data_IF_769621518635
#
_entry.id   IF_769621518635
#
_cell.length_a   1.000
_cell.length_b   1.000
_cell.length_c   1.000
_cell.angle_alpha   90.00
_cell.angle_beta   90.00
_cell.angle_gamma   90.00
#
_symmetry.space_group_name_H-M   'P 1'
#
loop_
_entity.id
_entity.type
_entity.pdbx_description
1 polymer ?
#
# COMPACT_ATOMS: atom_id res chain seq x y z
N UNK A 1 39.75 -29.75 22.93
CA UNK A 1 39.55 -28.96 21.68
C UNK A 1 38.12 -29.29 21.40
N UNK A 2 37.44 -28.20 21.67
CA UNK A 2 35.75 -28.05 22.19
C UNK A 2 35.44 -27.43 20.91
N UNK A 3 35.28 -27.35 19.54
CA UNK A 3 34.36 -26.70 18.39
C UNK A 3 33.00 -25.88 19.05
N UNK A 4 33.84 -24.93 19.46
CA UNK A 4 32.50 -23.32 19.71
C UNK A 4 31.82 -23.47 18.48
N UNK A 5 30.64 -24.11 18.27
CA UNK A 5 30.01 -23.91 17.31
C UNK A 5 29.10 -22.42 17.18
N UNK A 6 29.46 -21.21 16.31
CA UNK A 6 28.70 -19.80 16.23
C UNK A 6 27.35 -20.20 15.86
N UNK A 7 26.48 -20.27 16.79
CA UNK A 7 25.12 -20.35 16.45
C UNK A 7 24.52 -18.73 15.86
N UNK A 8 24.41 -18.95 14.60
CA UNK A 8 23.74 -17.63 13.98
C UNK A 8 22.30 -17.36 13.44
N UNK A 9 21.14 -16.42 14.03
CA UNK A 9 19.99 -17.08 13.67
C UNK A 9 19.73 -16.22 12.58
N UNK A 10 20.50 -15.74 11.61
CA UNK A 10 20.33 -15.09 10.22
C UNK A 10 20.64 -15.86 9.30
N UNK A 11 21.53 -17.34 9.49
CA UNK A 11 21.55 -18.56 8.74
C UNK A 11 20.81 -19.30 8.84
N UNK A 12 20.14 -19.43 10.05
CA UNK A 12 18.70 -20.05 9.51
C UNK A 12 17.32 -19.30 9.44
N UNK A 13 17.56 -18.72 9.24
CA UNK A 13 16.39 -17.61 8.33
C UNK A 13 16.53 -17.30 7.24
N UNK A 14 18.06 -17.31 6.51
CA UNK A 14 18.25 -18.05 5.25
C UNK A 14 18.17 -19.26 4.51
N UNK A 15 18.59 -20.06 5.68
CA UNK A 15 17.80 -21.53 5.31
C UNK A 15 16.90 -21.49 5.24
N UNK A 16 15.86 -21.83 6.21
CA UNK A 16 14.29 -21.23 5.88
C UNK A 16 13.61 -21.15 4.47
N UNK A 17 14.17 -19.70 4.13
CA UNK A 17 13.55 -19.07 3.18
C UNK A 17 13.44 -19.45 1.84
N UNK A 18 14.84 -20.06 1.80
CA UNK A 18 15.60 -21.02 0.54
C UNK A 18 15.04 -22.29 0.71
N UNK A 19 14.59 -23.02 1.60
CA UNK A 19 13.71 -24.26 2.02
C UNK A 19 12.46 -23.94 1.55
N UNK A 20 11.91 -23.03 1.87
CA UNK A 20 10.27 -22.23 1.58
C UNK A 20 10.05 -21.92 0.28
N UNK A 21 11.17 -21.39 -0.26
CA UNK A 21 11.05 -21.21 -2.00
C UNK A 21 11.40 -22.43 -2.83
N UNK A 22 12.29 -23.37 -2.30
CA UNK A 22 12.25 -24.84 -3.40
C UNK A 22 10.96 -25.18 -3.01
N UNK A 23 10.43 -25.37 -1.88
CA UNK A 23 9.23 -26.30 -1.89
C UNK A 23 8.07 -25.18 -2.53
N UNK A 24 8.07 -24.00 -2.52
CA UNK A 24 7.07 -23.18 -2.99
C UNK A 24 7.47 -23.41 -4.57
N UNK A 25 8.40 -23.10 -4.88
CA UNK A 25 8.60 -23.45 -6.42
C UNK A 25 7.74 -24.82 -7.15
N UNK A 26 8.17 -25.92 -6.67
CA UNK A 26 7.52 -26.96 -6.63
C UNK A 26 5.73 -27.06 -6.82
N UNK A 27 5.53 -25.99 -6.08
CA UNK A 27 3.59 -26.14 -6.14
C UNK A 27 3.35 -24.70 -6.67
N UNK A 28 3.99 -23.97 -7.10
CA UNK A 28 3.69 -22.78 -8.33
C UNK A 28 4.00 -23.70 -9.72
N UNK A 29 4.38 -24.34 -10.08
CA UNK A 29 4.39 -25.01 -11.55
C UNK A 29 2.95 -25.34 -12.16
N UNK A 30 1.90 -25.74 -10.95
CA UNK A 30 0.35 -25.94 -11.67
C UNK A 30 -0.57 -24.79 -11.57
N UNK A 31 0.14 -23.70 -10.87
CA UNK A 31 -0.96 -22.25 -10.96
C UNK A 31 -1.13 -21.70 -12.30
N UNK A 32 -2.18 -21.71 -13.01
CA UNK A 32 -2.40 -20.79 -13.99
C UNK A 32 -2.93 -19.31 -13.74
N UNK A 33 -2.84 -18.27 -14.73
CA UNK A 33 -3.28 -16.97 -14.76
C UNK A 33 -4.53 -16.81 -14.37
N UNK A 34 -5.60 -18.17 -14.48
CA UNK A 34 -7.02 -17.54 -14.40
C UNK A 34 -6.79 -18.30 -12.93
N UNK A 35 -6.25 -19.00 -12.14
CA UNK A 35 -6.27 -19.44 -11.00
C UNK A 35 -6.21 -18.50 -9.81
N UNK A 36 -4.91 -17.81 -10.18
CA UNK A 36 -5.05 -15.98 -9.84
C UNK A 36 -5.67 -14.70 -9.91
N UNK A 37 -6.08 -14.76 -10.84
CA UNK A 37 -7.11 -13.73 -10.87
C UNK A 37 -8.01 -14.49 -10.41
N UNK A 38 -8.65 -15.73 -10.35
CA UNK A 38 -10.18 -15.79 -9.58
C UNK A 38 -9.93 -16.05 -8.14
N UNK A 39 -8.69 -16.10 -7.39
CA UNK A 39 -8.07 -15.71 -6.58
C UNK A 39 -7.96 -14.72 -5.78
N UNK A 40 -8.10 -13.80 -6.28
CA UNK A 40 -7.62 -12.06 -6.65
C UNK A 40 -9.34 -11.77 -6.51
N UNK A 41 -10.16 -12.06 -7.43
CA UNK A 41 -11.31 -11.72 -7.28
C UNK A 41 -12.69 -12.14 -6.01
N UNK A 42 -12.21 -13.32 -5.40
CA UNK A 42 -12.44 -13.64 -4.18
C UNK A 42 -12.09 -12.88 -3.10
N UNK A 43 -10.80 -12.19 -3.25
CA UNK A 43 -10.67 -11.00 -2.03
C UNK A 43 -11.61 -9.88 -2.04
N UNK A 44 -11.68 -9.53 -3.24
CA UNK A 44 -12.97 -8.32 -3.42
C UNK A 44 -14.09 -8.64 -2.89
N UNK A 45 -14.54 -9.96 -3.06
CA UNK A 45 -15.61 -10.72 -2.19
C UNK A 45 -15.93 -10.74 -1.05
N UNK A 46 -14.50 -11.42 -0.04
CA UNK A 46 -14.76 -11.55 1.20
C UNK A 46 -14.64 -9.67 1.81
N UNK A 47 -13.74 -9.07 1.03
CA UNK A 47 -13.57 -7.35 1.54
C UNK A 47 -15.11 -7.09 1.27
N UNK A 48 -15.97 -7.33 0.52
CA UNK A 48 -17.11 -6.66 0.21
C UNK A 48 -18.29 -6.98 1.63
N UNK A 49 -18.53 -8.60 2.06
CA UNK A 49 -19.11 -9.02 3.25
C UNK A 49 -18.86 -8.03 4.60
N UNK A 50 -18.07 -7.20 4.42
CA UNK A 50 -17.63 -6.23 5.77
C UNK A 50 -17.78 -5.15 5.45
N UNK A 51 -17.03 -4.57 4.19
CA UNK A 51 -17.16 -3.11 3.92
C UNK A 51 -18.21 -2.86 2.67
N UNK A 52 -18.64 -1.71 2.96
CA UNK A 52 -20.05 -1.29 1.91
C UNK A 52 -19.55 0.04 1.23
N UNK A 53 -20.25 0.19 -0.19
CA UNK A 53 -19.84 1.26 -0.72
C UNK A 53 -18.66 1.49 -0.93
N UNK A 54 -17.10 1.02 -1.00
CA UNK A 54 -16.26 1.26 -1.25
C UNK A 54 -15.41 0.22 -2.27
N UNK A 55 -16.18 -0.06 -3.29
CA UNK A 55 -15.60 -1.19 -4.29
C UNK A 55 -14.41 -0.56 -4.97
N UNK A 56 -14.27 1.00 -5.16
CA UNK A 56 -12.74 0.86 -5.95
C UNK A 56 -11.94 1.52 -5.09
N UNK A 57 -12.24 1.62 -3.69
CA UNK A 57 -11.22 1.16 -2.55
C UNK A 57 -10.48 0.21 -2.35
N UNK A 58 -11.50 -0.80 -2.76
CA UNK A 58 -11.00 -2.12 -2.43
C UNK A 58 -9.79 -2.74 -3.77
N UNK A 59 -10.13 -2.15 -5.09
CA UNK A 59 -10.10 -2.64 -6.15
C UNK A 59 -8.47 -1.34 -6.11
N UNK A 60 -8.57 -0.19 -5.63
CA UNK A 60 -7.30 0.69 -6.03
C UNK A 60 -6.44 0.24 -4.78
N UNK A 61 -7.08 -0.50 -3.69
CA UNK A 61 -6.05 -1.21 -2.73
C UNK A 61 -5.45 -2.41 -3.53
N UNK A 62 -5.85 -3.58 -3.92
CA UNK A 62 -5.45 -4.82 -4.22
C UNK A 62 -3.94 -4.61 -5.25
N UNK A 63 -4.46 -3.44 -6.42
CA UNK A 63 -3.83 -2.75 -7.41
C UNK A 63 -2.71 -2.63 -6.89
N UNK A 64 -2.45 -1.74 -5.54
CA UNK A 64 -1.74 -0.87 -5.20
C UNK A 64 -0.73 -2.46 -4.96
N UNK A 65 -1.10 -3.15 -3.62
CA UNK A 65 -0.78 -4.15 -2.95
C UNK A 65 0.41 -5.59 -4.52
N UNK A 66 -0.63 -5.83 -5.55
CA UNK A 66 -0.23 -6.31 -6.71
C UNK A 66 1.11 -5.80 -7.38
N UNK A 67 1.06 -3.93 -7.49
CA UNK A 67 2.43 -3.52 -7.84
C UNK A 67 3.51 -3.64 -6.63
N UNK A 68 3.46 -4.09 -5.60
CA UNK A 68 4.44 -4.14 -4.78
C UNK A 68 4.33 -2.61 -4.09
N UNK A 69 3.55 -1.90 -4.77
CA UNK A 69 3.58 0.11 -3.94
C UNK A 69 3.05 -0.03 -2.63
N UNK A 70 2.49 1.68 -1.78
CA UNK A 70 2.60 2.01 -1.16
C UNK A 70 1.06 2.35 -1.20
N UNK A 71 0.66 3.33 -0.76
CA UNK A 71 -0.76 3.95 -0.72
C UNK A 71 -0.77 4.74 0.20
N UNK A 72 -1.53 6.05 0.09
CA UNK A 72 -1.91 7.12 0.63
C UNK A 72 -3.42 7.20 0.88
N UNK A 73 -3.99 7.23 1.79
CA UNK A 73 -5.63 7.27 1.91
C UNK A 73 -5.85 8.46 2.58
N UNK A 74 -6.37 9.37 2.31
CA UNK A 74 -6.93 10.59 2.65
C UNK A 74 -8.88 9.88 2.70
N UNK A 75 -9.03 10.06 4.04
CA UNK A 75 -10.49 10.27 4.04
C UNK A 75 -11.18 10.78 5.45
N UNK A 76 -12.19 11.05 5.50
CA UNK A 76 -13.38 11.73 6.88
C UNK A 76 -12.80 10.52 8.01
N UNK A 77 -13.02 10.94 9.12
CA UNK A 77 -12.94 9.95 10.40
C UNK A 77 -14.05 8.98 10.32
N UNK A 78 -14.16 7.80 10.74
CA UNK A 78 -15.13 6.84 10.86
C UNK A 78 -15.18 6.21 10.05
N UNK A 79 -14.59 5.96 8.36
CA UNK A 79 -15.39 5.65 6.95
C UNK A 79 -14.51 3.99 7.14
N UNK A 80 -14.51 2.95 8.31
CA UNK A 80 -13.79 1.95 8.32
C UNK A 80 -12.96 1.17 8.03
N UNK A 81 -11.68 2.01 7.77
CA UNK A 81 -10.40 1.91 6.89
C UNK A 81 -9.82 0.83 7.80
N UNK A 82 -9.72 0.98 9.38
CA UNK A 82 -9.08 -0.05 9.96
C UNK A 82 -9.71 -1.60 10.03
N UNK A 83 -10.80 -1.44 9.40
CA UNK A 83 -11.64 -3.04 9.21
C UNK A 83 -11.43 -3.33 7.86
N UNK A 84 -11.34 -2.52 6.78
CA UNK A 84 -10.55 -2.61 5.78
C UNK A 84 -9.49 -3.31 5.15
N UNK A 85 -8.36 -2.54 5.46
CA UNK A 85 -7.09 -3.26 5.87
C UNK A 85 -7.10 -4.28 6.61
N UNK A 86 -7.62 -4.52 7.81
CA UNK A 86 -7.93 -5.97 9.03
C UNK A 86 -8.21 -7.25 7.97
N UNK A 87 -9.35 -6.40 7.25
CA UNK A 87 -10.14 -7.45 6.00
C UNK A 87 -9.35 -8.24 5.29
N UNK A 88 -8.53 -7.27 4.30
CA UNK A 88 -8.08 -7.47 3.44
C UNK A 88 -6.51 -8.49 3.34
N UNK A 89 -5.51 -7.79 4.98
CA UNK A 89 -4.63 -8.64 5.52
C UNK A 89 -5.17 -10.51 5.97
N UNK A 90 -6.52 -10.36 6.33
CA UNK A 90 -6.95 -11.77 7.04
C UNK A 90 -7.21 -12.04 5.51
N UNK A 91 -7.94 -11.92 4.64
CA UNK A 91 -8.43 -12.77 2.83
C UNK A 91 -7.10 -13.32 2.67
N UNK A 92 -5.62 -12.39 2.68
CA UNK A 92 -4.41 -12.40 2.33
C UNK A 92 -3.09 -13.18 2.70
N UNK A 93 -3.79 -13.89 4.01
CA UNK A 93 -3.00 -14.52 4.90
C UNK A 93 -1.40 -13.74 4.89
N UNK A 94 -1.44 -12.12 5.14
CA UNK A 94 -0.32 -10.96 5.29
C UNK A 94 -0.80 -11.25 6.88
N UNK A 95 0.36 -10.93 7.50
CA UNK A 95 0.22 -9.88 9.14
C UNK A 95 -0.37 -8.61 9.08
N UNK A 96 -1.34 -8.30 9.83
CA UNK A 96 -1.23 -7.00 9.75
C UNK A 96 -0.79 -6.31 11.02
N UNK A 97 -0.45 -5.44 11.29
CA UNK A 97 0.10 -4.02 12.12
C UNK A 97 -0.80 -2.86 11.48
N UNK A 98 -0.93 -2.26 13.25
CA UNK A 98 -1.37 -0.87 12.97
C UNK A 98 -0.58 0.37 14.11
N UNK A 99 0.15 1.15 13.10
CA UNK A 99 0.80 2.63 13.89
C UNK A 99 0.24 3.98 14.22
N UNK A 100 -0.59 4.29 15.57
CA UNK A 100 -0.71 5.62 15.21
C UNK A 100 0.00 6.72 15.25
N UNK A 101 0.13 7.84 14.54
CA UNK A 101 0.79 8.63 14.60
C UNK A 101 0.38 9.37 15.40
N UNK A 102 1.41 9.68 16.17
CA UNK A 102 1.42 10.77 17.07
C UNK A 102 2.38 12.06 17.46
N UNK A 103 1.91 13.22 17.96
CA UNK A 103 3.46 14.10 17.51
C UNK A 103 4.68 13.42 18.43
N UNK A 104 4.28 12.86 19.63
CA UNK A 104 5.73 12.55 20.50
C UNK A 104 6.08 10.94 19.96
N UNK A 105 5.41 10.20 18.75
CA UNK A 105 6.22 9.07 18.44
C UNK A 105 7.86 8.95 17.92
N UNK A 106 7.95 8.68 18.46
CA UNK A 106 9.58 8.03 17.92
C UNK A 106 9.72 7.47 16.80
N UNK A 107 11.16 7.35 15.84
CA UNK A 107 11.52 6.76 14.89
C UNK A 107 11.61 5.30 15.72
N UNK A 108 12.31 4.70 16.63
CA UNK A 108 11.86 3.45 17.47
C UNK A 108 11.43 2.90 17.48
N UNK A 109 9.96 3.29 17.62
CA UNK A 109 8.60 3.18 18.06
C UNK A 109 7.94 2.60 17.10
N UNK A 110 8.45 3.21 16.04
CA UNK A 110 7.93 2.44 13.98
C UNK A 110 8.86 1.24 13.92
N UNK A 111 10.20 1.22 14.38
CA UNK A 111 11.50 0.82 13.57
C UNK A 111 11.77 -0.52 14.14
N UNK A 112 11.71 -0.08 15.97
CA UNK A 112 12.41 -1.23 17.14
C UNK A 112 12.95 -0.08 17.68
N UNK A 113 13.52 -0.89 18.74
CA UNK A 113 14.52 -0.52 19.21
C UNK A 113 15.64 -1.80 20.18
N UNK A 114 17.07 -1.64 20.31
CA UNK A 114 17.40 -2.16 21.13
C UNK A 114 17.30 -2.31 22.93
N UNK A 115 16.82 -3.57 23.33
CA UNK A 115 16.30 -3.48 24.58
C UNK A 115 17.73 -4.53 25.36
N UNK A 116 17.92 -4.24 26.45
CA UNK A 116 18.80 -5.34 27.26
C UNK A 116 18.02 -6.42 28.37
N UNK A 117 18.20 -7.66 28.07
CA UNK A 117 17.25 -8.76 28.76
C UNK A 117 18.78 -9.03 29.61
N UNK A 118 17.62 -9.38 30.78
CA UNK A 118 18.93 -10.01 31.75
C UNK A 118 18.68 -12.07 31.62
N UNK A 119 19.82 -12.43 31.29
CA UNK A 119 19.26 -14.10 30.78
C UNK A 119 19.92 -14.61 32.36
N UNK A 120 20.53 -15.67 32.63
CA UNK A 120 20.53 -16.71 33.97
C UNK A 120 22.19 -16.42 33.58
N UNK A 121 22.83 -16.34 32.06
CA UNK A 121 24.27 -16.14 31.81
C UNK A 121 24.99 -14.65 31.56
N UNK A 122 23.75 -13.97 32.07
CA UNK A 122 24.17 -12.17 31.86
C UNK A 122 23.28 -11.31 31.21
N UNK A 123 23.70 -9.80 30.67
CA UNK A 123 22.98 -8.93 29.99
C UNK A 123 23.57 -9.19 28.47
N UNK A 124 22.41 -9.19 27.68
CA UNK A 124 22.08 -9.68 26.47
C UNK A 124 21.09 -8.26 25.58
N UNK A 125 21.81 -7.91 24.24
CA UNK A 125 21.16 -6.88 23.97
C UNK A 125 20.46 -7.63 22.90
N UNK A 126 19.23 -7.40 22.82
CA UNK A 126 18.11 -7.77 22.17
C UNK A 126 17.40 -7.09 21.26
N UNK A 127 17.54 -6.84 19.99
CA UNK A 127 16.78 -6.08 18.99
C UNK A 127 15.07 -6.56 19.15
N UNK A 128 14.48 -5.53 19.86
CA UNK A 128 12.87 -5.63 19.92
C UNK A 128 12.12 -4.84 18.47
N UNK A 129 11.80 -5.93 17.47
CA UNK A 129 11.00 -5.78 16.53
C UNK A 129 9.99 -4.74 16.68
N UNK A 130 9.99 -3.30 15.77
CA UNK A 130 8.81 -2.31 16.03
C UNK A 130 7.65 -2.66 14.74
N UNK A 131 6.22 -2.28 14.85
CA UNK A 131 5.37 -2.68 14.89
C UNK A 131 5.82 -2.79 13.10
N UNK A 132 6.51 -1.97 12.51
CA UNK A 132 6.85 -1.98 10.98
C UNK A 132 7.16 -3.29 10.55
N UNK A 133 7.57 -4.27 11.44
CA UNK A 133 7.63 -5.43 10.83
C UNK A 133 6.52 -6.52 10.85
N UNK A 134 5.92 -6.16 9.83
CA UNK A 134 4.34 -6.78 9.51
C UNK A 134 4.28 -6.68 7.94
N UNK A 135 3.66 -8.00 7.63
CA UNK A 135 3.51 -7.87 6.09
C UNK A 135 2.74 -6.52 5.54
N UNK A 136 1.17 -6.11 6.40
CA UNK A 136 0.43 -4.64 5.97
C UNK A 136 1.01 -4.16 7.16
N UNK A 137 1.04 -3.00 7.02
CA UNK A 137 0.86 -1.83 8.21
C UNK A 137 0.34 -0.77 7.72
N UNK A 138 -0.76 -0.49 8.86
CA UNK A 138 -1.65 0.85 8.67
C UNK A 138 -0.92 2.10 9.23
N UNK A 139 -0.63 2.57 9.12
CA UNK A 139 0.14 3.93 9.65
C UNK A 139 -0.97 5.25 9.41
N UNK A 140 -1.85 5.01 10.66
CA UNK A 140 -2.60 6.06 10.89
C UNK A 140 -2.35 7.69 10.91
N UNK A 141 -3.09 8.46 10.46
CA UNK A 141 -2.75 9.89 10.62
C UNK A 141 -0.94 10.56 10.29
N UNK A 142 -0.64 9.99 9.49
CA UNK A 142 0.87 10.23 9.23
C UNK A 142 1.24 11.61 8.68
N UNK A 143 0.55 12.45 8.95
CA UNK A 143 1.03 13.75 9.01
C UNK A 143 0.69 14.69 10.68
N UNK A 144 0.28 13.93 11.08
CA UNK A 144 0.75 13.93 12.98
C UNK A 144 2.27 13.64 13.46
N UNK A 145 2.48 12.74 12.46
CA UNK A 145 4.41 12.81 13.16
C UNK A 145 4.95 13.67 12.54
N UNK A 146 6.09 13.57 13.96
CA UNK A 146 7.66 14.76 13.46
C UNK A 146 8.40 14.05 12.11
N UNK A 147 8.75 15.09 11.02
CA UNK A 147 9.37 14.99 10.15
C UNK A 147 10.52 13.68 10.17
N UNK A 148 10.85 13.49 11.23
CA UNK A 148 11.91 12.39 11.63
C UNK A 148 11.43 11.33 11.59
N UNK A 149 10.37 11.25 12.28
CA UNK A 149 9.24 9.68 12.56
C UNK A 149 8.43 9.43 11.25
N UNK A 150 8.04 10.34 10.37
CA UNK A 150 7.66 9.85 8.97
C UNK A 150 8.66 9.81 8.09
N UNK A 151 10.10 10.31 8.26
CA UNK A 151 11.29 9.60 7.27
C UNK A 151 11.89 8.38 7.88
N UNK A 152 11.55 8.19 8.68
CA UNK A 152 11.89 6.54 9.28
C UNK A 152 10.68 5.70 8.89
N UNK A 153 9.48 5.88 8.85
CA UNK A 153 8.47 5.53 7.81
C UNK A 153 8.80 5.09 6.35
N UNK A 154 9.37 6.68 5.92
CA UNK A 154 8.93 6.29 4.49
C UNK A 154 10.47 5.67 4.15
N UNK A 155 11.53 5.55 4.85
CA UNK A 155 12.83 4.83 4.02
C UNK A 155 12.38 3.32 4.54
N UNK A 156 11.70 2.98 5.69
CA UNK A 156 11.38 1.32 5.49
C UNK A 156 10.81 0.97 4.30
N UNK A 157 9.57 1.98 3.79
CA UNK A 157 8.74 1.75 2.37
C UNK A 157 9.69 1.84 1.33
N UNK A 158 10.79 2.35 1.30
CA UNK A 158 11.63 1.99 -0.12
C UNK A 158 12.75 1.00 0.05
N UNK A 159 13.42 1.00 1.13
CA UNK A 159 14.56 -0.08 1.40
C UNK A 159 13.91 -1.09 1.50
N UNK A 160 13.12 -1.46 1.99
CA UNK A 160 12.65 -2.72 2.73
C UNK A 160 12.72 -3.46 3.76
N UNK A 161 13.83 -2.73 4.53
CA UNK A 161 14.37 -2.96 5.43
C UNK A 161 14.80 -2.12 6.51
N UNK A 162 15.40 -2.22 7.81
CA UNK A 162 15.68 -1.08 8.75
C UNK A 162 16.88 -1.37 9.27
N UNK A 163 17.90 -0.67 9.76
CA UNK A 163 19.08 -0.44 10.51
C UNK A 163 18.83 -0.12 11.74
N UNK A 164 19.14 -0.61 12.70
CA UNK A 164 18.88 -0.37 13.99
C UNK A 164 20.49 -0.69 14.50
N UNK A 165 21.30 0.10 15.37
CA UNK A 165 22.45 -0.51 16.04
C UNK A 165 23.65 -1.61 15.13
N UNK A 166 23.54 -0.39 14.12
CA UNK A 166 24.63 -0.67 13.01
C UNK A 166 23.97 -2.73 12.49
N UNK A 167 23.09 -3.10 12.78
CA UNK A 167 22.68 -4.34 11.88
C UNK A 167 20.88 -4.00 11.06
N UNK A 168 21.22 -4.42 9.79
CA UNK A 168 19.96 -4.29 9.22
C UNK A 168 19.39 -5.79 9.38
N UNK A 169 17.77 -5.29 9.41
CA UNK A 169 16.66 -6.24 9.47
C UNK A 169 15.79 -6.36 8.04
N UNK A 170 15.74 -7.33 7.66
CA UNK A 170 14.54 -6.92 6.33
C UNK A 170 13.59 -7.40 6.86
N UNK A 171 12.44 -6.56 5.72
CA UNK A 171 11.56 -6.76 6.04
C UNK A 171 10.42 -7.97 5.47
N UNK A 172 9.67 -7.84 6.10
CA UNK A 172 8.95 -9.76 5.20
C UNK A 172 8.03 -9.12 4.20
N UNK A 173 7.61 -10.13 2.83
CA UNK A 173 7.47 -9.81 2.22
C UNK A 173 6.39 -10.73 1.68
N UNK A 174 5.34 -9.99 0.88
CA UNK A 174 4.95 -8.64 0.52
C UNK A 174 5.00 -7.72 1.81
N UNK A 175 5.67 -6.54 1.58
CA UNK A 175 5.20 -5.51 2.59
C UNK A 175 4.68 -4.42 2.23
N UNK A 176 3.84 -4.16 2.30
CA UNK A 176 2.33 -2.44 1.95
C UNK A 176 2.18 -2.04 3.61
N UNK A 177 2.17 -0.54 3.23
CA UNK A 177 1.99 0.43 3.69
C UNK A 177 1.04 1.46 3.14
N UNK A 178 0.00 1.36 4.13
CA UNK A 178 -1.25 2.50 4.31
C UNK A 178 -1.11 3.42 5.16
N UNK A 179 -0.61 4.42 4.84
CA UNK A 179 -1.08 5.92 5.40
C UNK A 179 -2.12 6.71 5.35
N UNK A 180 -2.64 7.09 6.49
CA UNK A 180 -3.60 7.46 6.66
C UNK A 180 -2.93 8.95 6.95
N UNK A 181 -4.19 10.02 5.68
CA UNK A 181 -4.09 11.54 6.39
C UNK A 181 -5.82 11.66 6.44
N UNK A 182 -5.96 12.68 7.61
CA UNK A 182 -7.03 13.54 7.76
C UNK A 182 -7.07 15.15 6.95
N UNK A 183 -7.44 15.17 6.32
CA UNK A 183 -7.65 16.33 5.68
C UNK A 183 -8.41 17.52 6.36
N UNK A 184 -9.00 17.61 7.32
CA UNK A 184 -9.67 18.44 8.52
C UNK A 184 -9.28 18.44 9.11
N UNK A 185 -7.64 19.08 10.30
CA UNK A 185 -7.56 19.48 10.79
C UNK A 185 -6.83 20.59 11.61
N UNK A 186 -7.09 21.09 13.32
CA UNK A 186 -7.02 23.03 13.31
C UNK A 186 -5.77 22.83 14.31
N UNK A 187 -4.69 21.90 13.86
CA UNK A 187 -3.60 22.79 15.21
C UNK A 187 -2.42 20.82 14.88
N UNK A 188 -1.06 21.44 14.91
CA UNK A 188 -0.12 20.15 15.07
C UNK A 188 0.02 19.69 13.93
N UNK A 189 0.12 19.88 12.78
CA UNK A 189 0.12 18.94 11.77
C UNK A 189 1.11 19.05 10.79
N UNK A 190 1.97 18.11 10.36
CA UNK A 190 3.68 18.49 9.47
C UNK A 190 3.17 17.58 8.25
N UNK A 191 2.43 18.11 7.54
CA UNK A 191 2.14 17.95 5.87
C UNK A 191 3.49 17.09 5.30
N UNK A 192 3.24 16.11 4.45
CA UNK A 192 4.48 15.38 4.01
C UNK A 192 4.58 16.34 2.69
N UNK A 193 5.99 16.44 2.73
CA UNK A 193 6.55 17.18 1.24
C UNK A 193 6.38 16.13 0.13
N UNK A 194 6.25 17.09 -1.38
CA UNK A 194 5.96 16.78 -2.24
C UNK A 194 6.76 15.42 -2.84
N UNK A 195 7.82 15.99 -2.71
CA UNK A 195 8.95 14.14 -2.18
C UNK A 195 9.03 13.07 -1.88
N UNK A 196 8.25 13.26 -0.64
CA UNK A 196 7.74 12.45 0.09
C UNK A 196 6.39 11.15 -0.29
N UNK A 197 5.22 12.25 -0.80
CA UNK A 197 3.67 11.79 -1.25
C UNK A 197 4.44 11.13 -2.58
N UNK A 198 5.44 11.38 -3.07
CA UNK A 198 6.22 11.27 -4.37
C UNK A 198 6.70 9.15 -4.19
N UNK A 199 6.52 8.96 -3.16
CA UNK A 199 7.22 7.53 -2.59
C UNK A 199 5.71 6.80 -2.67
N UNK A 200 5.02 7.07 -2.72
CA UNK A 200 3.67 6.35 -2.68
C UNK A 200 2.83 6.13 -3.86
N UNK A 201 2.47 4.78 -4.62
CA UNK A 201 2.30 4.30 -5.48
C UNK A 201 1.06 5.16 -6.26
N UNK A 202 0.27 5.43 -5.14
CA UNK A 202 -1.18 5.81 -5.99
C UNK A 202 -1.96 6.94 -4.30
N UNK A 203 -2.24 8.11 -4.57
CA UNK A 203 -3.12 8.48 -3.31
C UNK A 203 -4.42 8.14 -3.40
N UNK A 204 -5.35 7.90 -2.54
CA UNK A 204 -7.00 7.11 -2.80
C UNK A 204 -7.65 8.27 -1.66
N UNK A 205 -8.77 8.68 -2.22
CA UNK A 205 -9.38 8.74 -1.48
C UNK A 205 -10.56 8.51 -1.51
N UNK A 206 -11.48 8.52 -0.05
CA UNK A 206 -12.64 8.02 0.31
C UNK A 206 -13.19 9.00 1.12
N UNK A 207 -14.84 9.15 0.34
CA UNK A 207 -15.11 9.75 0.81
C UNK A 207 -16.95 9.32 1.10
N UNK A 208 -17.75 10.46 1.69
CA UNK A 208 -18.80 9.61 2.76
C UNK A 208 -19.77 8.35 1.78
N UNK A 209 -20.25 7.80 2.49
CA UNK A 209 -20.87 6.23 1.96
C UNK A 209 -22.39 7.24 0.75
N UNK A 210 -22.75 6.16 0.07
CA UNK A 210 -24.13 7.07 -0.44
C UNK A 210 -25.53 6.72 0.56
N UNK A 211 -26.39 7.58 0.62
CA UNK A 211 -27.49 7.28 1.56
C UNK A 211 -28.04 5.51 1.50
N UNK A 212 -28.03 5.17 0.64
CA UNK A 212 -28.38 3.44 0.74
C UNK A 212 -27.19 2.44 1.41
N UNK A 213 -25.83 2.71 0.90
CA UNK A 213 -24.64 2.44 2.14
C UNK A 213 -24.77 2.58 3.45
N UNK A 214 -24.98 3.90 3.64
CA UNK A 214 -24.80 4.29 5.03
C UNK A 214 -26.01 3.78 5.69
N UNK A 215 -27.10 3.83 4.96
CA UNK A 215 -28.64 3.36 5.56
C UNK A 215 -28.05 1.88 6.08
N UNK A 216 -27.21 0.80 4.94
CA UNK A 216 -27.05 -0.70 5.54
C UNK A 216 -25.89 -0.48 6.44
N UNK A 217 -24.96 0.28 6.85
CA UNK A 217 -23.63 0.31 8.17
C UNK A 217 -24.84 0.79 9.26
N UNK A 218 -25.59 2.02 8.87
CA UNK A 218 -26.75 1.72 10.17
C UNK A 218 -27.42 0.98 10.59
N UNK A 219 -27.84 0.39 9.76
CA UNK A 219 -28.68 -1.19 10.16
C UNK A 219 -27.85 -2.25 10.64
N UNK A 220 -26.77 -2.37 10.30
CA UNK A 220 -25.92 -3.43 11.09
C UNK A 220 -25.30 -3.24 11.93
N UNK A 221 -25.09 -1.88 12.36
CA UNK A 221 -24.21 -1.10 13.67
C UNK A 221 -25.50 -1.44 14.64
N UNK A 222 -26.69 -1.23 14.69
CA UNK A 222 -27.89 -1.11 15.39
C UNK A 222 -28.81 -2.70 15.66
N UNK A 223 -28.15 -3.10 14.73
CA UNK A 223 -28.86 -4.85 15.16
C UNK A 223 -27.85 -5.62 15.86
N UNK A 224 -26.93 -4.63 16.07
CA UNK A 224 -25.58 -5.78 16.19
C UNK A 224 -25.31 -7.20 15.63
N UNK A 225 -24.93 -6.66 14.38
CA UNK A 225 -24.94 -7.65 13.49
C UNK A 225 -23.03 -8.12 13.35
N UNK A 226 -23.27 -9.47 13.55
CA UNK A 226 -21.53 -9.89 13.57
C UNK A 226 -20.94 -10.41 12.33
N UNK A 227 -19.57 -9.73 12.45
CA UNK A 227 -19.08 -8.95 11.08
C UNK A 227 -18.98 -11.13 10.42
N UNK A 228 -19.19 -11.27 9.50
CA UNK A 228 -18.99 -12.42 8.73
C UNK A 228 -17.02 -12.70 9.07
N UNK A 229 -17.06 -14.31 9.08
CA UNK A 229 -15.56 -14.51 9.15
C UNK A 229 -15.23 -14.27 7.94
N UNK A 230 -13.80 -13.73 8.06
CA UNK A 230 -13.13 -13.68 6.66
C UNK A 230 -12.55 -14.79 6.11
N UNK A 231 -12.70 -16.21 4.91
CA UNK A 231 -11.85 -16.76 4.60
C UNK A 231 -10.52 -16.53 3.78
N UNK A 232 -9.27 -16.99 4.27
CA UNK A 232 -8.50 -17.05 3.31
C UNK A 232 -8.47 -17.87 2.01
N UNK A 233 -8.86 -16.25 1.36
CA UNK A 233 -8.71 -16.91 -0.48
C UNK A 233 -7.56 -16.94 -1.22
N UNK A 234 -6.89 -15.48 -0.70
CA UNK A 234 -5.48 -15.61 -1.60
C UNK A 234 -4.42 -15.84 -0.86
N UNK A 235 -3.72 -17.27 -0.29
CA UNK A 235 -2.89 -17.31 0.20
C UNK A 235 -1.05 -16.31 -0.29
N UNK A 236 -0.30 -15.67 0.76
CA UNK A 236 0.91 -14.81 0.53
C UNK A 236 1.60 -15.91 -0.71
N UNK A 237 2.04 -16.72 -0.79
CA UNK A 237 2.69 -17.29 -1.89
C UNK A 237 2.12 -17.41 -3.30
N UNK A 238 0.96 -16.92 -3.23
CA UNK A 238 -0.40 -16.77 -4.51
C UNK A 238 -0.03 -15.12 -4.78
N UNK A 239 -0.34 -14.48 -3.94
CA UNK A 239 -0.26 -12.96 -3.90
C UNK A 239 1.40 -12.79 -4.78
N UNK A 240 2.72 -13.09 -3.77
CA UNK A 240 3.88 -13.11 -4.70
C UNK A 240 4.05 -13.44 -6.39
N UNK A 241 3.42 -14.30 -6.55
CA UNK A 241 3.00 -15.15 -7.67
C UNK A 241 2.55 -13.75 -9.02
N UNK A 242 1.36 -13.43 -8.14
CA UNK A 242 0.49 -12.57 -8.82
C UNK A 242 1.31 -11.16 -8.89
N UNK A 243 2.15 -10.65 -8.44
CA UNK A 243 2.84 -9.64 -8.60
C UNK A 243 3.92 -9.69 -9.24
N UNK A 244 4.66 -10.76 -9.69
CA UNK A 244 5.13 -10.98 -10.83
C UNK A 244 4.71 -11.13 -11.81
N UNK A 245 3.10 -11.96 -12.13
CA UNK A 245 2.83 -11.86 -13.49
C UNK A 245 2.20 -10.39 -14.01
N UNK A 246 1.82 -9.61 -12.64
CA UNK A 246 1.72 -8.17 -13.16
C UNK A 246 2.41 -7.63 -14.13
N UNK A 247 3.59 -7.86 -13.62
CA UNK A 247 4.51 -6.93 -14.06
C UNK A 247 4.70 -7.79 -16.20
N UNK A 248 4.51 -8.96 -16.10
CA UNK A 248 4.61 -9.62 -17.24
C UNK A 248 3.35 -9.13 -18.18
N UNK A 249 2.15 -8.33 -17.74
CA UNK A 249 0.90 -8.74 -18.28
C UNK A 249 1.46 -7.86 -19.51
N UNK A 250 1.03 -7.61 -20.81
CA UNK A 250 1.87 -7.05 -21.96
C UNK A 250 0.84 -5.23 -21.98
N UNK A 251 1.36 -4.68 -22.72
CA UNK A 251 0.56 -3.31 -22.91
C UNK A 251 1.37 -3.08 -24.17
N UNK A 252 0.32 -2.45 -24.87
CA UNK A 252 1.08 -2.32 -26.59
C UNK A 252 1.34 -0.89 -26.41
N UNK A 253 2.23 -0.62 -27.16
CA UNK A 253 3.57 0.37 -27.56
C UNK A 253 2.23 2.16 -27.71
N UNK A 254 1.54 2.00 -28.04
CA UNK A 254 0.46 3.09 -28.27
C UNK A 254 -0.25 3.34 -27.05
N UNK A 255 -0.43 2.31 -26.47
CA UNK A 255 -0.83 2.78 -24.76
C UNK A 255 0.40 3.44 -24.41
N UNK A 256 1.29 2.66 -24.37
CA UNK A 256 2.74 3.10 -23.48
C UNK A 256 2.74 4.56 -23.71
N UNK A 257 3.12 4.83 -24.65
CA UNK A 257 3.38 5.93 -25.63
C UNK A 257 2.30 7.02 -25.16
N UNK A 258 1.06 6.59 -25.15
CA UNK A 258 0.08 8.19 -24.86
C UNK A 258 0.20 7.97 -23.18
N UNK A 259 0.18 7.23 -22.27
CA UNK A 259 0.34 7.29 -21.01
C UNK A 259 1.69 8.63 -20.68
N UNK A 260 2.75 8.44 -21.62
CA UNK A 260 3.91 9.16 -21.48
C UNK A 260 3.46 10.03 -21.76
N UNK A 261 2.76 10.56 -22.85
CA UNK A 261 2.49 11.99 -23.28
C UNK A 261 1.63 12.53 -22.46
N UNK A 262 0.61 11.52 -21.75
CA UNK A 262 -0.42 12.12 -21.01
C UNK A 262 0.26 12.67 -19.39
N UNK A 263 1.23 11.99 -18.74
CA UNK A 263 2.02 12.68 -17.88
C UNK A 263 2.84 13.83 -18.38
N UNK A 264 3.19 13.73 -19.42
CA UNK A 264 3.81 14.84 -19.73
C UNK A 264 3.29 16.22 -20.12
N UNK A 265 1.71 15.67 -20.28
CA UNK A 265 0.78 17.19 -20.58
C UNK A 265 0.95 17.94 -19.18
N UNK A 266 1.03 17.05 -17.74
CA UNK A 266 1.26 17.54 -16.97
C UNK A 266 1.71 19.11 -16.06
N UNK A 267 3.34 18.75 -17.35
CA UNK A 267 4.12 19.65 -16.74
C UNK A 267 4.28 20.86 -17.72
N UNK A 268 3.18 20.66 -19.02
CA UNK A 268 3.00 22.04 -20.25
C UNK A 268 1.27 22.38 -19.87
N UNK A 269 0.88 21.87 -19.11
CA UNK A 269 -0.76 22.91 -18.42
C UNK A 269 -0.30 23.59 -17.47
N UNK A 270 -1.34 24.83 -18.33
CA UNK A 270 -1.15 26.13 -17.32
C UNK A 270 -1.93 26.30 -16.21
N UNK A 271 -2.50 25.36 -15.87
CA UNK A 271 -3.32 25.30 -14.58
C UNK A 271 -2.37 24.48 -13.44
N UNK A 272 -1.13 23.67 -14.21
CA UNK A 272 -0.54 23.12 -12.96
C UNK A 272 1.16 24.15 -12.86
N UNK A 273 1.65 24.23 -11.74
CA UNK A 273 2.97 24.48 -11.08
C UNK A 273 3.69 23.60 -10.90
N UNK A 274 3.91 23.11 -10.52
CA UNK A 274 4.53 21.46 -10.72
C UNK A 274 3.84 20.51 -11.36
N UNK A 275 4.77 20.00 -12.91
CA UNK A 275 3.97 18.89 -13.19
C UNK A 275 4.92 17.38 -12.43
N UNK A 276 4.01 16.18 -12.90
CA UNK A 276 4.25 14.96 -12.14
C UNK A 276 5.72 14.73 -12.98
N UNK A 277 6.42 13.98 -12.58
CA UNK A 277 7.83 13.46 -12.35
C UNK A 277 7.59 11.85 -13.51
N UNK A 278 8.39 11.63 -13.90
CA UNK A 278 8.60 10.33 -15.21
C UNK A 278 8.29 9.21 -13.89
N UNK A 279 8.11 8.94 -12.72
CA UNK A 279 7.93 8.06 -11.87
C UNK A 279 6.45 7.76 -11.73
N UNK A 280 5.59 8.66 -12.07
CA UNK A 280 4.12 8.80 -12.39
C UNK A 280 3.69 7.92 -13.49
N UNK A 281 4.46 8.08 -14.96
CA UNK A 281 4.50 7.23 -16.06
C UNK A 281 4.76 5.93 -15.91
N UNK A 282 6.15 5.54 -14.75
CA UNK A 282 6.15 4.23 -14.57
C UNK A 282 5.26 3.25 -13.51
N UNK A 283 4.48 4.51 -12.49
CA UNK A 283 3.40 4.20 -11.91
C UNK A 283 2.03 3.57 -12.46
N UNK A 284 1.92 4.31 -13.04
CA UNK A 284 0.60 4.45 -13.88
C UNK A 284 0.37 3.18 -14.93
N UNK A 285 1.74 2.87 -15.91
CA UNK A 285 1.70 1.68 -16.51
C UNK A 285 1.97 0.36 -15.35
N UNK A 286 2.16 0.56 -14.48
CA UNK A 286 1.82 -0.51 -13.36
C UNK A 286 0.61 -1.10 -12.81
N UNK A 287 0.41 0.10 -12.28
CA UNK A 287 -0.84 0.18 -12.16
C UNK A 287 -1.80 -0.13 -12.90
N UNK A 288 -1.79 0.28 -14.31
CA UNK A 288 -3.12 0.21 -15.41
C UNK A 288 -2.84 -2.11 -15.48
N UNK A 289 -1.27 -2.12 -15.24
CA UNK A 289 -1.52 -4.14 -15.48
C UNK A 289 -2.11 -4.64 -14.26
N UNK A 290 -1.74 -4.14 -13.11
CA UNK A 290 -2.51 -4.26 -11.93
C UNK A 290 -4.05 -4.63 -12.29
N UNK A 291 -4.29 -3.53 -12.83
CA UNK A 291 -6.09 -3.45 -12.97
C UNK A 291 -6.62 -3.95 -13.88
N UNK A 292 -5.93 -4.47 -14.83
CA UNK A 292 -5.97 -5.22 -16.07
C UNK A 292 -6.07 -6.94 -15.19
N UNK A 293 -4.76 -6.86 -14.59
CA UNK A 293 -4.85 -8.33 -14.12
C UNK A 293 -6.65 -8.19 -13.30
N UNK A 294 -6.79 -7.31 -11.80
CA UNK A 294 -7.82 -7.98 -11.32
C UNK A 294 -8.95 -7.88 -12.20
N UNK A 295 -9.16 -7.04 -13.12
CA UNK A 295 -10.47 -7.02 -13.78
C UNK A 295 -10.31 -8.91 -14.79
N UNK A 296 -9.36 -9.87 -14.28
CA UNK A 296 -9.38 -11.15 -14.85
C UNK A 296 -8.70 -10.62 -16.74
N UNK A 297 -8.07 -9.76 -17.09
CA UNK A 297 -7.76 -9.39 -18.59
C UNK A 297 -6.11 -9.34 -18.71
N UNK A 298 -5.47 -10.33 -19.61
CA UNK A 298 -4.28 -10.62 -19.65
C UNK A 298 -3.48 -9.46 -20.83
N UNK A 299 -4.15 -8.11 -21.28
CA UNK A 299 -3.66 -6.83 -21.36
C UNK A 299 -4.07 -6.07 -20.66
N UNK A 300 -3.46 -4.66 -21.11
CA UNK A 300 -3.62 -3.60 -20.74
C UNK A 300 -4.71 -2.70 -21.94
N UNK A 301 -5.78 -2.15 -21.50
CA UNK A 301 -6.63 -1.24 -22.39
C UNK A 301 -5.91 -0.01 -22.10
N UNK A 302 -6.62 1.07 -22.35
CA UNK A 302 -6.80 2.84 -22.18
C UNK A 302 -7.47 2.58 -21.38
N UNK A 303 -8.56 2.35 -20.93
CA UNK A 303 -9.47 2.11 -19.53
C UNK A 303 -8.73 1.86 -17.86
N UNK A 304 -7.79 0.81 -18.23
CA UNK A 304 -7.08 1.09 -17.12
C UNK A 304 -5.96 2.50 -16.95
N UNK A 305 -5.65 2.93 -17.73
CA UNK A 305 -4.47 3.97 -17.81
C UNK A 305 -5.73 4.94 -16.70
N UNK A 306 -6.50 5.37 -17.61
CA UNK A 306 -7.89 6.49 -17.51
C UNK A 306 -7.86 6.14 -16.10
N UNK A 307 -8.35 5.35 -15.71
CA UNK A 307 -9.14 5.14 -14.03
C UNK A 307 -7.71 4.85 -13.63
N UNK A 308 -6.67 4.97 -13.62
CA UNK A 308 -5.34 5.33 -12.69
C UNK A 308 -5.02 5.92 -13.01
N UNK A 309 -5.41 7.10 -13.94
CA UNK A 309 -4.14 8.50 -13.58
C UNK A 309 -4.88 9.41 -12.79
N UNK A 310 -6.45 9.35 -12.43
CA UNK A 310 -6.28 10.19 -11.12
C UNK A 310 -5.26 9.69 -9.49
N UNK A 311 -5.73 8.72 -9.56
CA UNK A 311 -5.32 7.94 -8.23
C UNK A 311 -3.74 7.92 -8.10
N UNK A 312 -2.89 7.82 -9.36
CA UNK A 312 -1.90 8.12 -9.70
C UNK A 312 -1.17 9.22 -9.66
N UNK A 313 -1.86 10.55 -10.19
CA UNK A 313 -0.95 11.47 -10.70
C UNK A 313 -1.53 12.85 -9.58
N UNK A 314 -2.75 12.42 -8.95
CA UNK A 314 -3.47 13.79 -8.05
C UNK A 314 -2.13 14.52 -6.73
N UNK A 315 -1.52 13.33 -6.20
CA UNK A 315 -0.50 13.50 -5.55
C UNK A 315 1.38 14.14 -5.66
N UNK A 316 1.00 14.01 -7.10
CA UNK A 316 2.45 14.24 -7.88
C UNK A 316 2.19 15.77 -8.76
N UNK A 317 0.92 16.25 -8.99
CA UNK A 317 0.75 17.41 -9.51
C UNK A 317 0.67 18.48 -8.31
N UNK A 318 1.08 19.56 -8.69
CA UNK A 318 0.71 21.03 -7.89
C UNK A 318 0.36 22.02 -8.52
N UNK A 319 -0.96 22.63 -8.28
CA UNK A 319 -2.20 23.66 -8.89
C UNK A 319 -1.23 24.81 -8.96
N UNK A 320 -1.71 25.58 -9.85
CA UNK A 320 -1.15 26.89 -9.49
C UNK A 320 -2.24 27.66 -8.85
N UNK A 321 -1.84 28.86 -8.54
CA UNK A 321 -2.64 29.74 -6.91
C UNK A 321 -4.12 30.05 -7.55
N UNK A 322 -4.29 30.38 -9.21
CA UNK A 322 -5.52 30.91 -9.75
C UNK A 322 -6.38 29.62 -9.88
N UNK A 323 -5.67 28.69 -10.47
CA UNK A 323 -6.52 27.60 -10.77
C UNK A 323 -7.55 26.67 -9.41
N UNK A 324 -6.53 26.86 -8.38
CA UNK A 324 -6.94 26.80 -6.72
C UNK A 324 -8.27 27.82 -6.43
N UNK A 325 -7.88 29.00 -6.73
CA UNK A 325 -8.75 29.68 -6.31
C UNK A 325 -10.57 30.37 -7.08
N UNK A 326 -10.17 29.63 -8.21
CA UNK A 326 -10.96 28.76 -9.35
C UNK A 326 -12.06 27.91 -8.95
N UNK A 327 -11.54 26.78 -8.13
CA UNK A 327 -11.95 25.65 -7.10
C UNK A 327 -11.90 24.49 -8.20
N UNK A 328 -10.67 24.60 -9.53
CA UNK A 328 -10.04 23.31 -9.75
C UNK A 328 -9.88 22.40 -8.56
N UNK A 329 -9.52 21.20 -8.49
CA UNK A 329 -9.25 20.16 -8.15
C UNK A 329 -7.87 19.33 -8.75
N UNK A 330 -6.92 18.85 -8.41
CA UNK A 330 -5.65 17.90 -9.18
C UNK A 330 -6.85 16.83 -10.25
N UNK A 331 -7.80 16.87 -9.32
CA UNK A 331 -8.93 15.51 -10.04
C UNK A 331 -9.63 15.66 -11.43
N UNK A 332 -9.86 17.01 -11.43
CA UNK A 332 -10.41 17.77 -12.03
C UNK A 332 -9.62 17.96 -13.59
N UNK A 333 -7.97 18.21 -13.27
CA UNK A 333 -7.34 18.61 -14.29
C UNK A 333 -6.81 17.30 -14.73
N UNK A 334 -6.56 16.41 -13.92
CA UNK A 334 -6.38 15.27 -14.59
C UNK A 334 -7.57 14.39 -15.64
N UNK A 335 -8.35 14.49 -14.96
CA UNK A 335 -9.97 14.50 -16.19
C UNK A 335 -9.92 15.21 -17.42
N UNK A 336 -9.50 16.84 -17.44
CA UNK A 336 -9.29 17.32 -18.71
C UNK A 336 -8.26 16.74 -19.85
N UNK A 337 -7.37 16.75 -18.80
CA UNK A 337 -5.95 15.54 -19.66
C UNK A 337 -6.34 14.31 -20.25
N UNK A 338 -7.19 13.54 -19.85
CA UNK A 338 -7.44 12.65 -20.29
C UNK A 338 -8.55 12.56 -21.64
N UNK A 339 -9.10 13.77 -21.51
CA UNK A 339 -9.91 13.92 -23.17
C UNK A 339 -8.90 14.44 -24.06
#
# INVERSE_FOLDING_TARGET
MSDEHNWNPADDAETKLSDDIDRANTTLEDLTIEDLQSSVASVTDEVGKRIIGQEDVVERLLVCVLCDGNALLESNPGLGKTTLVRTLAAATDLQFSRVQNTPDLMPSDITGTEIIRETPEGREFVFERGPIFANVVLADEINRATPKTQSALLEAMQEKQVTAAGHTYTLPRPFFVLATQNPIDQGGTYPLPEAQTDRFLMKILVDYPDFDDERTIVKQYAEGAVLPDVERVLPRMHLLAAQELVRKVPIADDIRDRTIELVRRTREDEAIEFGASPRASMALVLAAKARAFVNGRTYVSWEDVAEMAAPVIRHRIILDFRAEREGLTPDDVVQRLLE
#
